data_IF_979118936652
#
_entry.id   IF_979118936652
#
_cell.length_a   1.000
_cell.length_b   1.000
_cell.length_c   1.000
_cell.angle_alpha   90.00
_cell.angle_beta   90.00
_cell.angle_gamma   90.00
#
_symmetry.space_group_name_H-M   'P 1'
#
loop_
_entity.id
_entity.type
_entity.pdbx_description
1 polymer ?
#
# COMPACT_ATOMS: atom_id res chain seq x y z
N UNK A 1 9.72 -19.07 -4.21
CA UNK A 1 10.38 -18.03 -3.66
C UNK A 1 9.41 -17.27 -2.89
N UNK A 2 9.85 -16.13 -1.48
CA UNK A 2 9.02 -15.56 -0.94
C UNK A 2 9.86 -14.15 -0.87
N UNK A 3 9.51 -12.93 -0.89
CA UNK A 3 9.57 -11.50 -0.93
C UNK A 3 9.34 -10.89 0.47
N UNK A 4 9.90 -10.26 1.56
CA UNK A 4 9.93 -9.40 2.37
C UNK A 4 10.18 -8.33 2.49
N UNK A 5 9.53 -7.22 2.58
CA UNK A 5 10.23 -5.93 2.87
C UNK A 5 10.40 -5.32 3.83
N UNK A 6 11.37 -4.81 4.30
CA UNK A 6 11.57 -3.89 5.85
C UNK A 6 11.54 -2.16 5.41
N UNK A 7 10.76 -1.85 6.31
CA UNK A 7 10.56 -0.33 6.58
C UNK A 7 11.33 0.35 7.66
N UNK A 8 12.34 -0.40 8.08
CA UNK A 8 13.46 0.27 8.86
C UNK A 8 14.56 0.46 8.30
N UNK A 9 15.46 1.40 8.65
CA UNK A 9 16.91 1.87 8.57
C UNK A 9 17.89 1.18 8.96
N UNK A 10 17.68 0.23 8.51
CA UNK A 10 18.97 -0.75 9.58
C UNK A 10 20.24 -0.38 9.03
N UNK A 11 21.56 -0.05 9.69
CA UNK A 11 23.08 0.80 9.29
C UNK A 11 23.28 -0.38 8.44
N UNK A 12 23.80 -1.54 8.12
CA UNK A 12 24.20 -2.39 7.60
C UNK A 12 23.15 -4.46 7.14
N UNK A 13 24.36 -4.85 5.93
CA UNK A 13 23.87 -5.92 5.23
C UNK A 13 23.65 -7.09 6.41
N UNK A 14 24.66 -7.21 6.95
CA UNK A 14 24.16 -7.92 8.21
C UNK A 14 23.14 -7.92 9.57
N UNK A 15 23.54 -6.44 10.11
CA UNK A 15 22.51 -6.22 10.82
C UNK A 15 21.03 -6.74 10.46
N UNK A 16 20.60 -6.48 9.22
CA UNK A 16 19.54 -6.23 8.05
C UNK A 16 19.03 -7.89 8.25
N UNK A 17 19.71 -8.52 7.82
CA UNK A 17 19.76 -10.44 8.04
C UNK A 17 19.41 -10.87 9.32
N UNK A 18 20.63 -10.43 10.49
CA UNK A 18 19.74 -10.71 11.70
C UNK A 18 18.64 -10.67 12.22
N UNK A 19 17.84 -9.20 11.66
CA UNK A 19 17.07 -9.15 12.23
C UNK A 19 15.69 -9.65 11.27
N UNK A 20 15.83 -9.87 9.96
CA UNK A 20 14.98 -10.88 8.82
C UNK A 20 15.07 -12.17 9.55
N UNK A 21 16.03 -12.68 9.93
CA UNK A 21 16.21 -14.07 10.37
C UNK A 21 15.32 -14.40 11.93
N UNK A 22 15.77 -13.45 13.03
CA UNK A 22 14.86 -12.94 13.64
C UNK A 22 13.25 -13.24 13.55
N UNK A 23 12.76 -12.04 12.76
CA UNK A 23 11.24 -12.27 12.73
C UNK A 23 10.44 -13.46 11.69
N UNK A 24 11.57 -13.52 10.87
CA UNK A 24 10.97 -14.95 10.22
C UNK A 24 10.74 -15.82 10.84
N UNK A 25 11.89 -16.80 11.52
CA UNK A 25 12.01 -17.64 12.19
C UNK A 25 10.57 -17.68 13.44
N UNK A 26 10.85 -16.07 14.35
CA UNK A 26 9.70 -16.18 15.37
C UNK A 26 8.29 -16.68 15.01
N UNK A 27 7.59 -17.03 13.77
CA UNK A 27 6.53 -17.16 13.40
C UNK A 27 6.62 -18.16 12.66
N UNK A 28 7.90 -19.17 12.11
CA UNK A 28 7.78 -20.58 11.54
C UNK A 28 7.58 -21.18 12.19
N UNK A 29 6.61 -22.42 11.41
CA UNK A 29 6.07 -23.47 11.95
C UNK A 29 7.52 -24.46 11.87
N UNK A 30 8.58 -24.30 10.91
CA UNK A 30 9.69 -25.43 10.65
C UNK A 30 11.06 -24.70 10.21
N UNK A 31 11.46 -25.03 11.07
CA UNK A 31 13.46 -24.28 11.36
C UNK A 31 14.12 -25.06 10.84
N UNK A 32 15.29 -25.15 9.68
CA UNK A 32 15.80 -25.85 8.86
C UNK A 32 17.34 -26.19 10.01
N UNK A 33 18.17 -27.15 9.64
CA UNK A 33 19.35 -27.62 10.09
C UNK A 33 20.43 -26.71 9.56
N UNK A 34 20.12 -25.68 8.29
CA UNK A 34 20.81 -24.88 8.15
C UNK A 34 20.22 -23.73 7.35
N UNK A 35 21.13 -22.54 7.63
CA UNK A 35 20.59 -21.01 7.22
C UNK A 35 21.89 -20.62 6.48
N UNK A 36 22.02 -20.07 5.09
CA UNK A 36 22.68 -19.89 4.09
C UNK A 36 22.61 -18.09 3.77
N UNK A 37 23.60 -17.69 4.13
CA UNK A 37 23.24 -16.19 4.03
C UNK A 37 24.44 -15.41 3.28
N UNK A 38 24.17 -14.17 2.86
CA UNK A 38 25.06 -13.69 1.81
C UNK A 38 25.95 -12.84 2.01
N UNK A 39 26.26 -12.30 3.41
CA UNK A 39 27.24 -11.81 4.26
C UNK A 39 27.42 -12.60 5.42
N UNK A 40 28.70 -12.78 6.00
CA UNK A 40 29.13 -12.75 7.20
C UNK A 40 28.69 -11.91 8.26
N UNK A 41 28.31 -13.03 9.55
CA UNK A 41 27.43 -11.87 10.23
C UNK A 41 28.06 -12.14 11.72
N UNK A 42 28.32 -10.90 12.23
CA UNK A 42 28.91 -10.52 13.40
C UNK A 42 27.89 -11.27 14.36
N UNK A 43 26.46 -11.74 14.70
CA UNK A 43 25.93 -12.01 15.49
C UNK A 43 25.45 -13.57 15.31
N UNK A 44 26.27 -14.33 14.15
CA UNK A 44 25.53 -15.46 13.90
C UNK A 44 25.75 -16.46 14.49
N UNK A 45 26.60 -16.38 15.89
CA UNK A 45 26.26 -17.47 17.05
C UNK A 45 25.32 -17.08 17.96
N UNK A 46 25.19 -16.39 18.21
CA UNK A 46 23.81 -15.52 19.28
C UNK A 46 22.46 -16.13 18.17
N UNK A 47 22.55 -15.87 17.14
CA UNK A 47 20.96 -16.40 16.17
C UNK A 47 21.19 -17.95 15.92
N UNK A 48 22.60 -18.66 15.73
CA UNK A 48 22.43 -20.36 15.83
C UNK A 48 21.93 -20.89 17.22
N UNK A 49 22.15 -20.11 18.50
CA UNK A 49 22.05 -20.61 19.69
C UNK A 49 20.42 -20.17 19.94
N UNK A 50 19.77 -19.01 19.24
CA UNK A 50 18.01 -19.22 19.98
C UNK A 50 17.69 -19.93 18.78
N UNK A 51 18.08 -20.04 17.71
CA UNK A 51 17.56 -20.85 16.93
C UNK A 51 16.84 -22.78 17.22
N UNK A 52 18.49 -22.65 18.03
CA UNK A 52 18.48 -24.52 18.14
C UNK A 52 17.48 -24.43 19.70
N UNK A 53 17.73 -23.75 20.12
CA UNK A 53 16.91 -23.33 21.22
C UNK A 53 15.21 -24.32 20.97
N UNK A 54 15.01 -22.91 19.98
CA UNK A 54 13.34 -22.82 19.34
C UNK A 54 13.19 -24.32 18.67
N UNK A 55 13.86 -24.75 17.59
CA UNK A 55 14.01 -25.99 16.81
C UNK A 55 14.14 -27.16 17.96
N UNK A 56 14.59 -26.86 19.00
CA UNK A 56 15.06 -28.22 19.93
C UNK A 56 16.07 -28.78 19.16
N UNK A 57 16.67 -28.49 18.23
CA UNK A 57 17.77 -29.69 17.54
C UNK A 57 19.08 -28.57 16.87
N UNK A 58 20.23 -28.65 16.63
CA UNK A 58 21.23 -28.23 15.97
C UNK A 58 20.94 -26.95 14.91
N UNK A 59 21.25 -25.66 14.70
CA UNK A 59 21.02 -24.93 13.55
C UNK A 59 22.14 -24.39 13.02
N UNK A 60 22.82 -24.47 12.13
CA UNK A 60 24.15 -23.52 11.87
C UNK A 60 23.81 -22.39 10.84
N UNK A 61 24.13 -21.21 11.10
CA UNK A 61 23.89 -20.26 9.92
C UNK A 61 25.19 -20.25 9.34
N UNK A 62 25.32 -20.33 7.79
CA UNK A 62 26.60 -19.98 6.85
C UNK A 62 26.84 -19.27 6.35
N UNK A 63 27.93 -18.78 5.27
CA UNK A 63 28.27 -18.13 4.33
C UNK A 63 28.44 -19.09 3.51
N UNK A 64 28.23 -19.48 2.70
CA UNK A 64 29.19 -20.59 1.81
C UNK A 64 29.94 -19.54 1.01
N UNK A 65 31.28 -19.87 0.37
CA UNK A 65 31.93 -19.54 -0.29
C UNK A 65 32.28 -20.27 -1.82
N UNK A 66 31.84 -21.24 -1.92
CA UNK A 66 31.80 -21.90 -3.49
C UNK A 66 30.83 -23.24 -2.76
N UNK A 67 30.36 -23.78 -4.25
CA UNK A 67 29.70 -25.06 -4.46
C UNK A 67 28.26 -24.51 -4.23
N UNK A 68 27.30 -25.62 -4.92
CA UNK A 68 26.22 -25.74 -4.87
C UNK A 68 24.98 -24.64 -3.95
N UNK A 69 25.30 -24.18 -2.78
CA UNK A 69 25.03 -23.28 -1.76
C UNK A 69 25.27 -22.05 -1.96
N UNK A 70 26.49 -21.93 -2.55
CA UNK A 70 26.90 -20.32 -3.08
C UNK A 70 26.25 -20.03 -4.13
N UNK A 71 25.92 -20.83 -5.02
CA UNK A 71 24.80 -20.64 -6.14
C UNK A 71 23.82 -20.45 -6.11
N UNK A 72 22.77 -21.67 -5.39
CA UNK A 72 21.33 -20.71 -4.11
C UNK A 72 21.32 -19.10 -3.75
N UNK A 73 22.64 -19.31 -2.99
CA UNK A 73 22.57 -17.49 -2.52
C UNK A 73 22.97 -16.26 -3.28
N UNK A 74 23.53 -16.82 -4.46
CA UNK A 74 23.99 -15.45 -5.91
C UNK A 74 22.58 -15.66 -6.32
N UNK A 75 21.22 -16.54 -6.46
CA UNK A 75 20.59 -16.65 -7.39
C UNK A 75 19.74 -15.39 -6.35
N UNK A 76 19.58 -15.49 -5.12
CA UNK A 76 18.49 -14.89 -4.04
C UNK A 76 19.09 -13.79 -4.18
N UNK A 77 20.27 -13.00 -4.09
CA UNK A 77 20.34 -12.49 -3.98
C UNK A 77 20.31 -11.57 -5.13
N UNK A 78 20.13 -12.36 -6.68
CA UNK A 78 19.83 -11.80 -7.95
C UNK A 78 18.47 -11.44 -7.71
N UNK A 79 17.65 -12.31 -7.44
CA UNK A 79 16.65 -12.15 -7.28
C UNK A 79 15.96 -11.09 -6.39
N UNK A 80 16.23 -10.69 -5.15
CA UNK A 80 16.25 -9.68 -4.39
C UNK A 80 16.32 -8.11 -5.00
N UNK A 81 17.58 -8.57 -6.09
CA UNK A 81 18.09 -7.23 -7.11
C UNK A 81 17.35 -6.79 -7.71
N UNK A 82 16.59 -7.73 -8.23
CA UNK A 82 15.73 -7.41 -9.69
C UNK A 82 14.04 -7.12 -9.04
N UNK A 83 14.03 -7.45 -7.89
CA UNK A 83 12.80 -7.46 -7.47
C UNK A 83 13.12 -5.67 -6.61
N UNK A 84 13.86 -5.36 -6.31
CA UNK A 84 14.29 -3.77 -5.55
C UNK A 84 13.89 -3.35 -7.10
N UNK A 85 14.94 -3.77 -8.27
CA UNK A 85 14.99 -2.70 -9.22
C UNK A 85 13.65 -2.73 -9.67
N UNK A 86 12.48 -3.34 -9.64
CA UNK A 86 11.39 -3.36 -10.34
C UNK A 86 10.34 -2.43 -9.37
N UNK A 87 10.55 -2.92 -7.88
CA UNK A 87 9.87 -1.53 -7.27
C UNK A 87 10.16 -0.03 -7.27
N UNK A 88 11.85 0.21 -7.23
CA UNK A 88 12.05 1.35 -7.54
C UNK A 88 11.95 1.90 -9.02
N UNK A 89 11.71 1.13 -9.73
CA UNK A 89 10.57 1.66 -11.08
C UNK A 89 10.01 1.91 -11.22
N UNK A 90 9.12 1.10 -10.74
CA UNK A 90 7.55 1.64 -10.17
C UNK A 90 7.11 2.71 -9.50
N UNK A 91 7.62 3.22 -8.38
CA UNK A 91 7.90 3.97 -7.97
C UNK A 91 8.40 5.73 -8.68
N UNK A 92 8.98 5.26 -9.50
CA UNK A 92 9.77 6.36 -10.77
C UNK A 92 9.00 6.71 -11.54
N UNK A 93 7.64 5.70 -11.77
CA UNK A 93 6.92 5.53 -13.16
C UNK A 93 5.64 6.27 -12.62
N UNK A 94 5.28 6.16 -11.06
CA UNK A 94 4.20 6.63 -10.36
C UNK A 94 4.30 8.21 -10.22
N UNK A 95 5.70 8.18 -9.65
CA UNK A 95 5.72 9.80 -9.30
C UNK A 95 6.19 10.94 -10.74
N UNK A 96 6.16 10.47 -11.84
CA UNK A 96 6.12 11.02 -13.28
C UNK A 96 4.78 11.35 -13.88
N UNK A 97 3.93 10.05 -13.59
CA UNK A 97 2.26 10.12 -13.60
C UNK A 97 2.07 10.99 -12.75
N UNK A 98 2.21 11.48 -11.71
CA UNK A 98 1.33 12.01 -10.82
C UNK A 98 1.99 13.35 -11.18
N UNK A 99 3.24 13.91 -11.46
CA UNK A 99 3.59 14.82 -12.32
C UNK A 99 3.24 15.77 -13.37
N UNK A 100 2.75 14.51 -14.19
CA UNK A 100 2.14 15.29 -15.64
C UNK A 100 0.48 15.23 -15.34
N UNK A 101 0.28 14.88 -13.86
CA UNK A 101 -1.43 15.06 -14.25
C UNK A 101 -1.39 16.31 -13.12
N UNK A 102 -0.48 16.81 -12.57
CA UNK A 102 -0.61 17.87 -11.88
C UNK A 102 -0.14 19.31 -12.82
N UNK A 103 0.49 18.82 -13.66
CA UNK A 103 1.11 19.95 -15.00
C UNK A 103 -0.33 20.10 -15.51
N UNK A 104 -0.67 18.73 -15.73
CA UNK A 104 -2.55 18.91 -17.14
C UNK A 104 -3.68 19.42 -16.07
N UNK A 105 -3.59 19.27 -14.81
CA UNK A 105 -4.41 19.99 -14.03
C UNK A 105 -4.72 21.31 -13.70
N UNK A 106 -3.36 21.36 -13.76
CA UNK A 106 -2.43 23.01 -13.27
C UNK A 106 -2.70 23.06 -12.17
N UNK A 107 -2.42 22.30 -10.95
CA UNK A 107 -3.07 22.23 -9.82
C UNK A 107 -0.94 22.42 -8.93
N UNK A 108 -1.33 23.34 -8.07
CA UNK A 108 -0.13 24.21 -7.39
C UNK A 108 0.98 22.78 -6.74
N UNK A 109 0.16 21.54 -6.15
CA UNK A 109 1.27 20.79 -5.76
C UNK A 109 0.65 18.97 -6.13
N UNK A 110 1.44 18.07 -6.10
CA UNK A 110 1.38 16.85 -6.81
C UNK A 110 0.36 16.26 -5.89
N UNK A 111 -1.05 15.69 -6.49
CA UNK A 111 -1.91 14.99 -5.99
C UNK A 111 -1.57 13.47 -5.26
N UNK A 112 -0.70 13.58 -4.56
CA UNK A 112 -0.51 12.21 -3.41
C UNK A 112 -1.77 10.71 -2.74
N UNK A 113 -2.88 11.82 -2.38
CA UNK A 113 -3.85 11.33 -2.43
C UNK A 113 -5.18 11.62 -3.16
N UNK A 114 -5.92 10.39 -4.54
CA UNK A 114 -6.71 10.80 -5.06
C UNK A 114 -8.10 10.01 -4.58
N UNK A 115 -8.92 10.27 -4.70
CA UNK A 115 -10.56 9.59 -4.49
C UNK A 115 -11.38 9.94 -5.59
N UNK A 116 -11.77 8.52 -6.00
CA UNK A 116 -12.53 9.02 -7.57
C UNK A 116 -14.03 8.32 -6.58
N UNK A 117 -14.81 8.65 -7.13
CA UNK A 117 -16.76 8.29 -6.45
C UNK A 117 -17.07 7.79 -7.77
N UNK A 118 -17.89 6.70 -8.08
CA UNK A 118 -18.85 6.11 -8.85
C UNK A 118 -19.72 5.46 -8.48
N UNK A 119 -21.29 6.00 -9.33
CA UNK A 119 -21.99 5.65 -9.14
C UNK A 119 -22.73 4.42 -9.78
N UNK A 120 -22.92 3.16 -9.26
CA UNK A 120 -23.44 2.24 -10.24
C UNK A 120 -25.06 2.07 -9.94
N UNK A 121 -25.77 1.70 -11.16
CA UNK A 121 -27.02 1.23 -10.66
C UNK A 121 -27.43 -0.18 -11.35
N UNK A 122 -27.52 -1.29 -10.31
CA UNK A 122 -27.90 -2.50 -10.97
C UNK A 122 -29.42 -2.65 -10.79
N UNK A 123 -30.19 -2.55 -11.49
CA UNK A 123 -31.76 -2.53 -12.27
C UNK A 123 -32.76 -1.72 -11.39
N UNK A 124 -32.34 -0.79 -10.44
CA UNK A 124 -33.07 -0.06 -9.97
C UNK A 124 -33.50 -0.18 -8.44
N UNK A 125 -32.52 -1.60 -7.90
CA UNK A 125 -33.09 -2.26 -6.44
C UNK A 125 -31.78 -2.15 -6.07
N UNK A 126 -31.53 -1.04 -4.89
CA UNK A 126 -30.44 -0.65 -3.84
C UNK A 126 -28.94 -0.40 -5.28
N UNK A 127 -29.29 0.96 -5.33
CA UNK A 127 -28.43 1.86 -5.69
C UNK A 127 -26.76 1.72 -4.72
N UNK A 128 -25.79 1.73 -5.64
CA UNK A 128 -24.64 1.58 -4.64
C UNK A 128 -23.27 2.91 -5.38
N UNK A 129 -23.19 3.11 -4.25
CA UNK A 129 -21.31 4.20 -4.97
C UNK A 129 -20.43 3.63 -4.48
N UNK A 130 -19.33 3.51 -4.74
CA UNK A 130 -17.75 2.94 -4.85
C UNK A 130 -17.12 4.36 -4.99
N UNK A 131 -16.32 4.44 -3.74
CA UNK A 131 -14.90 4.58 -3.62
C UNK A 131 -14.03 3.79 -3.99
N UNK A 132 -12.41 4.60 -5.00
CA UNK A 132 -11.56 3.90 -4.65
C UNK A 132 -10.57 5.04 -4.93
N UNK A 133 -9.70 4.35 -4.31
CA UNK A 133 -8.41 5.56 -3.71
C UNK A 133 -7.02 4.81 -4.37
N UNK A 134 -6.47 6.18 -4.37
CA UNK A 134 -5.05 5.84 -5.33
C UNK A 134 -3.83 6.61 -3.85
N UNK A 135 -2.82 6.08 -3.43
CA UNK A 135 -1.79 6.99 -2.64
C UNK A 135 -0.35 6.52 -3.28
N UNK A 136 0.27 7.66 -3.60
CA UNK A 136 1.40 7.97 -4.26
C UNK A 136 1.46 7.10 -5.75
N UNK A 137 0.23 7.52 -7.04
CA UNK A 137 0.16 6.87 -8.17
C UNK A 137 -0.28 5.58 -7.97
N UNK A 138 -0.53 4.76 -6.76
CA UNK A 138 -1.02 3.03 -6.54
C UNK A 138 -2.40 3.04 -5.92
N UNK A 139 -2.82 2.12 -6.05
CA UNK A 139 -4.47 2.05 -5.86
C UNK A 139 -4.11 1.36 -4.18
N UNK A 140 -4.84 2.05 -3.49
CA UNK A 140 -4.90 1.54 -1.98
C UNK A 140 -5.59 0.78 -1.69
N UNK A 141 -5.72 -0.17 -1.37
CA UNK A 141 -7.36 -1.28 -1.70
C UNK A 141 -8.22 -1.21 -0.53
N UNK A 142 -6.87 -1.17 0.94
CA UNK A 142 -7.40 -1.06 1.98
C UNK A 142 -8.88 0.47 2.59
N UNK A 143 -8.30 1.19 1.52
CA UNK A 143 -8.99 2.18 1.54
C UNK A 143 -9.93 2.41 0.98
N UNK A 144 -10.20 1.48 -0.28
CA UNK A 144 -11.47 1.26 -0.73
C UNK A 144 -12.99 1.18 0.35
N UNK A 145 -13.97 1.71 -0.32
CA UNK A 145 -15.45 1.55 -0.02
C UNK A 145 -16.48 1.81 -0.48
N UNK A 146 -17.34 0.95 -0.57
CA UNK A 146 -18.76 1.07 -0.84
C UNK A 146 -19.92 1.02 -0.23
N UNK A 147 -20.88 2.06 -0.64
CA UNK A 147 -21.45 2.87 0.28
C UNK A 147 -22.83 2.49 -0.53
N UNK A 148 -23.87 1.73 -0.15
CA UNK A 148 -25.08 1.40 0.46
C UNK A 148 -25.72 2.94 0.46
N UNK A 149 -26.62 2.94 -0.95
CA UNK A 149 -27.50 4.46 -0.48
C UNK A 149 -28.54 4.10 0.37
N UNK A 150 -29.10 5.09 1.39
CA UNK A 150 -29.88 4.97 2.81
C UNK A 150 -30.93 5.89 2.79
N UNK A 151 -30.59 6.93 2.05
CA UNK A 151 -31.71 7.91 2.20
C UNK A 151 -32.85 8.14 1.37
N UNK A 152 -32.08 7.94 -0.07
CA UNK A 152 -32.65 8.28 -1.65
C UNK A 152 -33.59 7.53 -1.69
N UNK A 153 -35.13 7.12 -1.95
CA UNK A 153 -36.00 6.55 -2.39
C UNK A 153 -36.51 6.45 -3.70
N UNK A 154 -35.75 7.63 -4.85
CA UNK A 154 -36.16 7.86 -6.06
C UNK A 154 -34.92 7.27 -6.66
N UNK A 155 -34.89 7.17 -7.87
CA UNK A 155 -33.70 6.72 -8.77
C UNK A 155 -33.45 8.77 -9.01
N UNK A 156 -32.43 8.70 -8.57
CA UNK A 156 -31.79 9.91 -8.39
C UNK A 156 -30.21 10.03 -8.69
N UNK A 157 -29.15 9.96 -9.54
CA UNK A 157 -27.64 9.98 -9.23
C UNK A 157 -27.11 10.92 -8.67
N UNK A 158 -27.59 12.31 -8.81
CA UNK A 158 -27.19 13.61 -8.05
C UNK A 158 -27.76 13.03 -6.31
N UNK A 159 -28.87 13.02 -6.11
CA UNK A 159 -28.56 12.76 -4.74
C UNK A 159 -27.99 11.70 -3.89
N UNK A 160 -27.87 10.14 -4.91
CA UNK A 160 -27.14 9.28 -4.26
C UNK A 160 -25.74 9.88 -4.07
N UNK A 161 -24.88 10.83 -5.19
CA UNK A 161 -23.68 11.59 -5.31
C UNK A 161 -23.77 12.09 -4.15
N UNK A 162 -24.73 13.35 -3.62
CA UNK A 162 -24.91 13.67 -2.40
C UNK A 162 -24.64 13.66 -1.32
N UNK A 163 -25.31 12.15 -0.88
CA UNK A 163 -25.36 11.38 0.06
C UNK A 163 -23.88 10.45 0.54
N UNK A 164 -23.21 10.24 -0.55
CA UNK A 164 -22.23 9.92 -0.51
C UNK A 164 -21.03 10.52 0.04
N UNK A 165 -21.00 11.31 -0.95
CA UNK A 165 -19.64 12.91 -0.63
C UNK A 165 -20.22 13.43 1.18
N UNK A 166 -21.27 13.54 1.66
CA UNK A 166 -21.59 13.68 3.09
C UNK A 166 -21.11 13.22 4.05
N UNK A 167 -21.29 11.55 3.55
CA UNK A 167 -21.50 10.42 4.81
C UNK A 167 -19.21 10.59 4.23
N UNK A 168 -19.05 10.45 3.17
CA UNK A 168 -17.38 10.66 3.59
C UNK A 168 -16.68 11.49 3.60
N UNK A 169 -17.12 12.97 3.94
CA UNK A 169 -16.57 14.23 4.61
C UNK A 169 -17.24 14.98 5.42
N UNK A 170 -18.33 14.51 5.77
CA UNK A 170 -18.79 15.00 7.53
C UNK A 170 -18.13 14.03 8.64
N UNK A 171 -19.01 15.09 9.74
CA UNK A 171 -18.27 14.49 10.82
C UNK A 171 -17.61 13.29 11.44
N UNK A 172 -18.45 12.33 11.09
CA UNK A 172 -18.16 11.13 11.45
C UNK A 172 -16.95 10.15 10.48
N UNK A 173 -16.07 10.96 10.11
CA UNK A 173 -15.01 10.81 9.14
C UNK A 173 -13.57 11.74 9.26
N UNK A 174 -13.54 12.12 9.72
CA UNK A 174 -12.83 12.96 9.72
C UNK A 174 -11.13 12.84 10.61
N UNK A 175 -11.11 11.15 10.86
CA UNK A 175 -9.91 10.49 11.04
C UNK A 175 -9.30 10.33 10.21
N UNK A 176 -10.09 10.31 8.84
CA UNK A 176 -9.06 10.23 7.40
C UNK A 176 -8.96 11.12 6.75
N UNK A 177 -7.74 11.11 6.27
CA UNK A 177 -6.93 12.19 5.53
C UNK A 177 -7.66 12.62 4.49
N UNK A 178 -7.95 14.25 4.11
CA UNK A 178 -8.67 14.05 2.77
C UNK A 178 -7.48 14.45 1.51
N UNK A 179 -8.04 13.80 0.58
CA UNK A 179 -7.66 14.22 -0.81
C UNK A 179 -7.01 15.22 -1.95
N UNK A 180 -6.17 15.27 -1.86
CA UNK A 180 -5.56 16.91 -2.39
C UNK A 180 -6.34 16.61 -4.07
N UNK A 181 -6.75 15.61 -4.58
CA UNK A 181 -7.60 15.34 -5.59
C UNK A 181 -9.05 14.46 -5.63
N UNK A 182 -10.09 15.10 -5.84
CA UNK A 182 -11.73 14.39 -5.87
C UNK A 182 -11.74 14.70 -7.41
N UNK A 183 -11.72 12.58 -7.72
CA UNK A 183 -12.53 12.80 -8.83
C UNK A 183 -14.20 12.48 -8.85
N UNK A 184 -14.88 12.77 -9.57
CA UNK A 184 -16.45 12.32 -9.91
C UNK A 184 -16.60 11.86 -10.93
N UNK A 185 -17.32 10.86 -11.53
CA UNK A 185 -17.72 10.24 -12.14
C UNK A 185 -18.97 10.47 -12.78
N UNK A 186 -19.26 11.52 -13.40
CA UNK A 186 -20.27 12.55 -13.95
C UNK A 186 -20.29 13.79 -14.81
N UNK A 187 -21.06 14.33 -15.41
CA UNK A 187 -21.06 15.04 -15.90
C UNK A 187 -20.55 16.87 -15.13
N UNK A 188 -21.03 17.64 -15.28
CA UNK A 188 -20.63 19.09 -14.89
C UNK A 188 -21.55 19.09 -13.72
N UNK A 189 -22.90 18.83 -13.74
CA UNK A 189 -24.18 19.24 -12.78
C UNK A 189 -23.76 18.17 -11.39
N UNK A 190 -23.11 16.39 -11.11
CA UNK A 190 -21.98 15.80 -10.19
C UNK A 190 -21.41 17.30 -9.55
N UNK A 191 -19.60 17.53 -10.54
CA UNK A 191 -19.26 18.43 -9.65
C UNK A 191 -19.96 19.17 -9.08
N UNK A 192 -20.59 19.97 -9.30
CA UNK A 192 -21.42 21.12 -8.70
C UNK A 192 -22.39 20.67 -7.35
N UNK A 193 -22.80 19.57 -7.80
CA UNK A 193 -23.52 19.08 -6.60
C UNK A 193 -22.43 18.88 -5.21
N UNK A 194 -21.31 18.17 -5.90
CA UNK A 194 -20.38 17.83 -4.54
C UNK A 194 -19.34 19.09 -4.22
N UNK A 195 -19.22 20.37 -5.77
CA UNK A 195 -18.62 21.58 -4.81
C UNK A 195 -19.86 22.01 -3.77
N UNK A 196 -20.77 22.36 -3.79
CA UNK A 196 -21.58 22.74 -2.92
C UNK A 196 -22.17 22.21 -1.49
N UNK A 197 -21.47 20.31 -1.56
CA UNK A 197 -21.84 20.15 -0.23
C UNK A 197 -19.96 20.18 0.48
N UNK A 198 -19.52 20.38 -0.23
CA UNK A 198 -17.88 20.64 0.04
C UNK A 198 -18.04 21.74 1.14
N UNK A 199 -18.53 23.46 0.20
CA UNK A 199 -18.56 24.39 0.88
C UNK A 199 -19.74 24.59 2.26
N UNK A 200 -20.61 23.34 1.82
CA UNK A 200 -21.81 23.31 3.32
C UNK A 200 -20.99 23.20 4.72
N UNK A 201 -20.05 22.16 4.07
CA UNK A 201 -19.21 21.41 4.91
C UNK A 201 -17.88 22.59 5.37
N UNK A 202 -17.43 23.34 4.88
CA UNK A 202 -16.46 24.61 5.02
C UNK A 202 -15.22 23.46 4.69
N UNK A 203 -15.07 23.19 3.58
CA UNK A 203 -14.00 21.91 3.01
C UNK A 203 -13.38 22.52 1.60
N UNK A 204 -14.00 23.41 1.28
CA UNK A 204 -13.88 23.97 -0.29
C UNK A 204 -12.31 24.42 -0.12
N UNK A 205 -11.67 24.92 0.93
CA UNK A 205 -10.12 25.65 0.78
C UNK A 205 -9.28 23.69 0.67
N UNK A 206 -9.76 22.59 0.47
CA UNK A 206 -9.15 21.70 0.64
C UNK A 206 -8.67 21.39 -0.39
N UNK A 207 -9.63 21.37 -1.52
CA UNK A 207 -9.72 21.03 -3.08
C UNK A 207 -9.27 21.71 -3.79
#
# INVERSE_FOLDING_TARGET
TRHFGFKAVISDESGMLGEFIRRYYEKADLIPEEVVVSVEMEDASLLEEWLTEVKGGKVKICEPKKGERFDLVKMAVHNAKNELNNIISSFVSSADLLYRLQKRLGMDNIPKRIECFDNSNISGKNPVSAMVVFENGKPLKSSYRKYTIKTVEEHNDYAYMAEVVRRRFGKNEESKPYPELLMIDGGRGHVRIVRDILNDLELDRHF
#
